data_IF_385085827271
#
_entry.id   IF_385085827271
#
_cell.length_a   1.000
_cell.length_b   1.000
_cell.length_c   1.000
_cell.angle_alpha   90.00
_cell.angle_beta   90.00
_cell.angle_gamma   90.00
#
_symmetry.space_group_name_H-M   'P 1'
#
loop_
_entity.id
_entity.type
_entity.pdbx_description
1 polymer ?
#
# COMPACT_ATOMS: atom_id res chain seq x y z
N UNK A 1 -55.97 -20.80 9.99
CA UNK A 1 -54.77 -21.96 9.91
C UNK A 1 -53.64 -20.83 9.43
N UNK A 2 -54.50 -19.52 8.53
CA UNK A 2 -53.46 -18.38 8.04
C UNK A 2 -52.52 -17.70 9.03
N UNK A 3 -52.46 -17.80 10.35
CA UNK A 3 -51.50 -17.04 11.66
C UNK A 3 -50.58 -18.12 11.75
N UNK A 4 -50.43 -19.36 11.58
CA UNK A 4 -49.45 -20.36 11.82
C UNK A 4 -48.29 -20.29 10.73
N UNK A 5 -48.86 -20.17 9.18
CA UNK A 5 -47.69 -20.02 8.40
C UNK A 5 -47.32 -19.04 8.27
N UNK A 6 -47.91 -17.21 8.36
CA UNK A 6 -47.29 -15.83 9.26
C UNK A 6 -46.15 -16.14 10.24
N UNK A 7 -46.23 -16.93 11.18
CA UNK A 7 -45.54 -16.94 12.40
C UNK A 7 -44.29 -17.52 11.90
N UNK A 8 -44.54 -18.75 11.12
CA UNK A 8 -43.21 -19.31 10.72
C UNK A 8 -42.65 -18.70 9.58
N UNK A 9 -42.87 -17.59 8.74
CA UNK A 9 -42.43 -17.16 7.68
C UNK A 9 -41.66 -16.25 8.08
N UNK A 10 -42.30 -15.26 9.28
CA UNK A 10 -41.50 -14.44 10.28
C UNK A 10 -40.33 -15.08 11.24
N UNK A 11 -40.74 -15.84 11.97
CA UNK A 11 -38.84 -16.53 12.45
C UNK A 11 -38.20 -16.90 11.17
N UNK A 12 -38.51 -17.83 10.24
CA UNK A 12 -37.60 -18.23 9.00
C UNK A 12 -36.34 -16.92 8.93
N UNK A 13 -37.39 -15.63 8.42
CA UNK A 13 -36.92 -14.44 8.23
C UNK A 13 -35.89 -13.64 9.49
N UNK A 14 -36.10 -14.03 10.59
CA UNK A 14 -35.27 -13.62 11.83
C UNK A 14 -33.92 -14.64 11.66
N UNK A 15 -33.93 -15.72 11.65
CA UNK A 15 -33.60 -17.20 11.41
C UNK A 15 -32.19 -16.32 10.34
N UNK A 16 -32.91 -16.93 9.14
CA UNK A 16 -31.99 -16.18 7.59
C UNK A 16 -31.02 -14.84 8.17
N UNK A 17 -31.87 -13.90 8.74
CA UNK A 17 -31.01 -12.45 9.10
C UNK A 17 -29.96 -12.73 9.92
N UNK A 18 -30.14 -13.57 11.15
CA UNK A 18 -29.24 -13.17 12.24
C UNK A 18 -27.72 -14.74 11.73
N UNK A 19 -28.10 -15.37 10.73
CA UNK A 19 -27.53 -16.37 10.05
C UNK A 19 -26.40 -15.53 9.21
N UNK A 20 -26.96 -14.48 7.91
CA UNK A 20 -26.22 -13.61 7.05
C UNK A 20 -25.64 -12.47 8.05
N UNK A 21 -25.72 -11.81 9.19
CA UNK A 21 -25.17 -11.03 10.18
C UNK A 21 -24.20 -11.89 11.33
N UNK A 22 -24.00 -13.26 11.30
CA UNK A 22 -23.06 -13.99 11.55
C UNK A 22 -21.91 -14.01 11.03
N UNK A 23 -22.13 -14.32 9.58
CA UNK A 23 -21.68 -14.81 8.48
C UNK A 23 -20.76 -13.26 7.91
N UNK A 24 -21.26 -12.67 7.87
CA UNK A 24 -20.68 -11.08 7.85
C UNK A 24 -19.66 -10.96 9.06
N UNK A 25 -20.13 -10.89 10.14
CA UNK A 25 -19.26 -10.59 11.22
C UNK A 25 -17.95 -12.04 11.18
N UNK A 26 -18.14 -12.89 10.85
CA UNK A 26 -17.41 -14.23 10.64
C UNK A 26 -16.00 -13.47 9.81
N UNK A 27 -16.45 -13.29 8.78
CA UNK A 27 -15.42 -12.65 7.45
C UNK A 27 -14.76 -11.22 8.06
N UNK A 28 -15.77 -10.21 8.54
CA UNK A 28 -14.72 -9.43 9.24
C UNK A 28 -13.54 -9.75 10.14
N UNK A 29 -13.90 -10.67 11.48
CA UNK A 29 -13.04 -11.02 12.30
C UNK A 29 -12.08 -11.79 11.39
N UNK A 30 -12.54 -12.41 10.48
CA UNK A 30 -11.40 -13.48 10.02
C UNK A 30 -10.33 -12.36 8.96
N UNK A 31 -10.59 -11.44 8.77
CA UNK A 31 -9.84 -10.48 7.95
C UNK A 31 -9.13 -9.52 9.33
N UNK A 32 -9.71 -9.23 10.57
CA UNK A 32 -9.00 -8.51 11.32
C UNK A 32 -7.47 -9.40 11.87
N UNK A 33 -8.30 -10.31 12.19
CA UNK A 33 -7.12 -11.75 12.57
C UNK A 33 -5.83 -11.96 11.33
N UNK A 34 -6.17 -12.17 9.94
CA UNK A 34 -5.14 -12.27 9.11
C UNK A 34 -4.65 -10.91 8.99
N UNK A 35 -5.18 -9.24 9.24
CA UNK A 35 -4.14 -7.88 8.86
C UNK A 35 -3.49 -8.29 10.14
N UNK A 36 -4.17 -8.54 11.93
CA UNK A 36 -3.07 -8.69 12.95
C UNK A 36 -1.80 -9.81 12.93
N UNK A 37 -1.98 -10.64 11.97
CA UNK A 37 -1.21 -11.75 11.83
C UNK A 37 0.03 -11.39 10.87
N UNK A 38 -0.57 -10.74 9.68
CA UNK A 38 0.61 -10.40 8.42
C UNK A 38 1.41 -9.28 9.54
N UNK A 39 0.72 -8.01 10.30
CA UNK A 39 1.42 -7.16 11.36
C UNK A 39 2.16 -8.00 12.15
N UNK A 40 2.15 -8.99 12.93
CA UNK A 40 3.10 -9.60 13.89
C UNK A 40 4.14 -10.79 12.98
N UNK A 41 3.89 -10.99 11.56
CA UNK A 41 4.82 -11.67 11.18
C UNK A 41 5.73 -10.83 10.20
N UNK A 42 5.60 -9.72 10.46
CA UNK A 42 6.78 -8.76 9.55
C UNK A 42 6.52 -7.92 8.22
N UNK A 43 7.23 -7.41 7.35
CA UNK A 43 6.80 -7.15 6.38
C UNK A 43 7.56 -8.76 5.40
N UNK A 44 6.61 -9.41 4.15
CA UNK A 44 6.89 -9.96 3.74
C UNK A 44 8.21 -9.98 2.59
N UNK A 45 8.55 -11.34 2.77
CA UNK A 45 10.70 -11.15 2.04
C UNK A 45 10.31 -10.94 0.41
N UNK A 46 9.13 -11.29 0.17
CA UNK A 46 8.88 -11.48 -1.37
C UNK A 46 8.66 -10.20 -1.75
N UNK A 47 7.81 -9.31 -0.92
CA UNK A 47 7.50 -7.80 -0.99
C UNK A 47 8.55 -7.12 -1.22
N UNK A 48 9.05 -7.54 -0.19
CA UNK A 48 10.37 -6.47 0.78
C UNK A 48 11.33 -6.49 -1.06
N UNK A 49 11.92 -7.52 -1.08
CA UNK A 49 12.67 -7.68 -2.34
C UNK A 49 12.10 -7.12 -3.54
N UNK A 50 10.84 -7.36 -4.25
CA UNK A 50 10.08 -6.74 -5.08
C UNK A 50 9.91 -5.29 -5.18
N UNK A 51 9.76 -4.71 -3.93
CA UNK A 51 10.06 -2.86 -4.00
C UNK A 51 11.58 -2.54 -4.23
N UNK A 52 12.40 -3.12 -3.33
CA UNK A 52 13.99 -2.84 -3.17
C UNK A 52 14.63 -2.94 -4.94
N UNK A 53 13.95 -4.13 -5.77
CA UNK A 53 14.14 -4.24 -7.23
C UNK A 53 13.95 -2.81 -8.06
N UNK A 54 12.42 -2.60 -7.73
CA UNK A 54 11.38 -1.52 -8.38
C UNK A 54 12.22 0.07 -7.63
N UNK A 55 12.83 -0.31 -6.79
CA UNK A 55 13.35 1.31 -6.40
C UNK A 55 15.12 1.18 -6.95
N UNK A 56 15.64 0.37 -7.38
CA UNK A 56 16.80 0.31 -7.80
C UNK A 56 16.65 0.12 -9.45
N UNK A 57 15.40 0.15 -9.76
CA UNK A 57 15.04 0.28 -11.69
C UNK A 57 14.85 1.65 -11.52
N UNK A 58 14.15 2.10 -10.99
CA UNK A 58 13.78 3.56 -10.63
C UNK A 58 14.77 4.57 -10.33
N UNK A 59 15.37 4.40 -9.77
CA UNK A 59 17.28 5.17 -9.08
C UNK A 59 17.60 4.79 -10.43
N UNK A 60 18.25 3.77 -11.12
CA UNK A 60 18.75 3.76 -12.09
C UNK A 60 18.27 4.64 -13.39
N UNK A 61 16.45 4.74 -13.88
CA UNK A 61 16.68 5.46 -14.70
C UNK A 61 16.41 6.52 -14.76
N UNK A 62 16.28 7.34 -13.31
CA UNK A 62 16.86 8.76 -13.29
C UNK A 62 17.91 9.02 -13.07
N UNK A 63 19.15 8.74 -13.11
CA UNK A 63 20.22 8.83 -13.75
C UNK A 63 20.46 8.80 -14.75
N UNK A 64 20.00 7.81 -15.96
CA UNK A 64 19.79 7.68 -17.54
C UNK A 64 19.63 8.68 -17.82
N UNK A 65 18.30 9.31 -17.23
CA UNK A 65 17.62 10.72 -17.85
C UNK A 65 18.14 11.84 -17.59
N UNK A 66 19.10 11.65 -16.34
CA UNK A 66 20.14 12.81 -16.05
C UNK A 66 21.02 13.12 -17.19
N UNK A 67 22.13 11.61 -17.61
CA UNK A 67 22.93 11.60 -18.36
C UNK A 67 22.51 11.87 -20.19
N UNK A 68 21.48 11.74 -20.31
CA UNK A 68 21.16 12.03 -21.78
C UNK A 68 20.62 13.38 -21.94
N UNK A 69 21.26 14.14 -22.44
CA UNK A 69 20.91 15.41 -22.90
C UNK A 69 19.85 15.69 -24.21
N UNK A 70 19.90 14.71 -24.81
CA UNK A 70 19.52 14.49 -26.28
C UNK A 70 17.14 14.25 -26.18
N UNK A 71 17.15 13.57 -25.06
CA UNK A 71 15.76 13.12 -25.04
C UNK A 71 15.22 14.53 -24.94
N UNK A 72 14.37 14.36 -26.27
CA UNK A 72 13.05 15.14 -26.19
C UNK A 72 11.80 15.32 -25.06
N UNK A 73 11.39 16.57 -24.10
CA UNK A 73 10.55 16.44 -23.22
C UNK A 73 11.57 15.52 -22.02
N UNK A 74 12.45 15.72 -21.85
CA UNK A 74 13.29 15.34 -20.69
C UNK A 74 12.72 15.69 -19.20
N UNK A 75 12.90 16.84 -19.14
CA UNK A 75 11.90 17.74 -17.87
C UNK A 75 10.63 16.98 -17.32
N UNK A 76 10.27 16.10 -18.01
CA UNK A 76 8.64 15.87 -18.35
C UNK A 76 8.35 13.96 -18.12
N UNK A 77 9.78 13.87 -18.28
CA UNK A 77 10.18 12.39 -18.30
C UNK A 77 10.77 12.37 -17.02
N UNK A 78 11.72 13.00 -16.58
CA UNK A 78 12.66 13.23 -15.44
C UNK A 78 11.63 13.14 -14.03
N UNK A 79 10.44 14.37 -14.23
CA UNK A 79 9.22 14.41 -13.13
C UNK A 79 8.67 13.40 -13.08
N UNK A 80 8.06 12.53 -14.22
CA UNK A 80 7.18 11.29 -13.78
C UNK A 80 7.75 10.31 -13.35
N UNK A 81 9.73 9.70 -13.89
CA UNK A 81 10.04 8.97 -12.97
C UNK A 81 10.21 9.10 -11.66
N UNK A 82 10.59 11.04 -11.24
CA UNK A 82 11.21 10.82 -10.11
C UNK A 82 9.16 10.95 -9.08
N UNK A 83 8.46 11.19 -9.56
CA UNK A 83 7.18 10.68 -9.21
C UNK A 83 7.19 9.67 -8.99
N UNK A 84 7.50 8.55 -9.56
CA UNK A 84 7.11 7.26 -9.34
C UNK A 84 8.38 6.38 -8.41
N UNK A 85 9.24 7.02 -8.08
CA UNK A 85 10.08 6.93 -7.29
C UNK A 85 10.12 7.18 -5.43
N UNK A 86 9.52 8.06 -5.67
CA UNK A 86 8.72 8.76 -4.52
C UNK A 86 7.53 8.27 -4.06
N UNK A 87 6.84 7.70 -4.80
CA UNK A 87 6.26 6.88 -4.84
C UNK A 87 6.45 5.79 -3.61
N UNK A 88 7.22 5.05 -4.24
CA UNK A 88 8.03 3.32 -4.13
C UNK A 88 8.39 3.28 -2.87
N UNK A 89 9.14 4.60 -2.65
CA UNK A 89 9.97 5.21 -1.61
C UNK A 89 9.22 4.98 -0.34
N UNK A 90 7.93 5.40 -0.45
CA UNK A 90 6.88 5.56 0.39
C UNK A 90 5.81 4.60 1.15
N UNK A 91 6.08 3.37 -0.39
CA UNK A 91 5.39 2.06 0.04
C UNK A 91 6.31 1.14 0.71
N UNK A 92 7.83 1.34 0.21
CA UNK A 92 8.77 1.05 1.34
C UNK A 92 8.59 1.23 2.74
N UNK A 93 8.62 2.84 3.24
CA UNK A 93 8.60 2.85 4.20
C UNK A 93 7.34 2.60 5.05
N UNK A 94 6.29 2.43 4.57
CA UNK A 94 5.10 1.81 5.18
C UNK A 94 5.04 0.07 5.43
N UNK A 95 5.96 -0.15 4.70
CA UNK A 95 6.33 -2.02 4.91
C UNK A 95 6.97 -2.16 5.59
N UNK A 96 7.80 -1.26 6.02
CA UNK A 96 8.74 -1.14 6.65
C UNK A 96 8.55 -0.74 8.56
N UNK A 97 7.36 -0.08 8.31
CA UNK A 97 6.58 0.08 9.65
C UNK A 97 7.31 1.67 10.10
N UNK A 98 7.65 2.49 8.98
CA UNK A 98 7.89 3.72 9.26
C UNK A 98 6.51 4.72 9.16
N UNK A 99 6.42 5.91 9.76
CA UNK A 99 6.25 6.89 9.87
C UNK A 99 6.29 7.25 8.30
N UNK A 100 5.01 7.50 7.01
CA UNK A 100 4.95 8.47 6.18
C UNK A 100 4.24 9.84 6.41
N UNK A 101 4.40 11.14 5.78
CA UNK A 101 3.88 11.84 5.52
C UNK A 101 2.51 11.70 4.43
N UNK A 102 1.21 12.06 5.11
CA UNK A 102 0.23 12.10 4.57
C UNK A 102 0.02 13.44 3.46
N UNK A 103 0.59 13.22 2.40
CA UNK A 103 0.95 14.28 1.55
C UNK A 103 0.21 14.02 -0.01
N UNK A 104 -1.01 14.23 -0.19
CA UNK A 104 -1.73 13.72 -1.28
C UNK A 104 -0.84 13.64 -2.38
N UNK A 105 -0.87 12.53 -3.36
CA UNK A 105 -0.22 12.67 -4.25
C UNK A 105 -0.61 13.15 -5.36
N UNK A 106 -0.94 14.29 -5.60
CA UNK A 106 -0.95 15.15 -6.44
C UNK A 106 -0.09 14.98 -7.63
N UNK A 107 -0.11 15.33 -8.65
CA UNK A 107 1.35 15.49 -9.60
C UNK A 107 1.80 16.57 -9.40
N UNK A 108 1.83 17.70 -8.87
CA UNK A 108 2.79 18.34 -8.65
C UNK A 108 3.27 18.29 -6.88
N UNK A 109 2.47 17.89 -6.20
CA UNK A 109 3.09 17.65 -5.09
C UNK A 109 4.84 16.82 -5.31
N UNK A 110 5.53 17.49 -5.43
CA UNK A 110 7.37 17.50 -5.32
C UNK A 110 7.27 17.12 -3.48
N UNK A 111 7.61 15.61 -3.31
CA UNK A 111 8.08 15.40 -1.80
C UNK A 111 9.48 16.48 -1.40
N UNK A 112 9.67 17.33 -0.67
CA UNK A 112 10.84 17.83 -0.47
C UNK A 112 12.21 16.84 -0.66
N UNK A 113 13.11 17.86 -0.79
CA UNK A 113 13.86 16.92 -1.15
C UNK A 113 14.53 15.98 -0.13
N UNK A 114 14.78 17.33 1.24
CA UNK A 114 14.62 16.76 2.63
C UNK A 114 14.49 15.38 3.26
N UNK A 115 12.33 15.34 2.82
CA UNK A 115 11.80 14.17 3.33
C UNK A 115 12.77 12.81 2.77
N UNK A 116 12.69 12.81 1.21
CA UNK A 116 13.09 11.75 0.23
C UNK A 116 14.46 11.31 1.36
N UNK A 117 15.47 12.33 1.33
CA UNK A 117 16.46 11.92 1.98
C UNK A 117 16.29 11.12 3.47
N UNK A 118 15.82 11.98 4.03
CA UNK A 118 15.60 10.94 5.39
C UNK A 118 14.90 9.49 5.21
N UNK A 119 13.53 9.72 4.07
CA UNK A 119 12.87 8.12 3.69
C UNK A 119 14.23 7.33 3.59
N UNK A 120 15.25 7.61 2.52
CA UNK A 120 16.34 6.81 2.40
C UNK A 120 17.46 6.74 3.13
N UNK A 121 17.32 7.66 4.14
CA UNK A 121 18.07 7.14 5.31
C UNK A 121 17.58 6.08 6.30
N UNK A 122 16.60 6.52 6.24
CA UNK A 122 15.79 5.67 7.43
C UNK A 122 15.44 4.00 7.32
N UNK A 123 15.28 3.71 5.35
CA UNK A 123 15.49 2.73 5.25
C UNK A 123 16.47 1.90 4.89
N UNK A 124 17.87 2.52 4.64
CA UNK A 124 19.22 1.77 4.83
C UNK A 124 19.70 2.02 5.94
N UNK A 125 19.16 2.60 6.98
CA UNK A 125 19.46 2.32 8.17
C UNK A 125 18.93 1.04 9.07
N UNK A 126 17.76 0.47 8.30
CA UNK A 126 17.14 -1.14 8.44
C UNK A 126 17.48 -1.91 7.35
N UNK A 127 18.19 -2.28 7.21
CA UNK A 127 19.22 -2.81 5.86
C UNK A 127 18.54 -2.80 4.39
N UNK A 128 17.83 -2.04 4.39
CA UNK A 128 17.35 -1.60 2.65
C UNK A 128 18.27 -1.17 2.14
N UNK A 129 18.38 -2.34 0.82
CA UNK A 129 19.28 -1.57 -0.24
C UNK A 129 19.03 -1.96 -1.82
N UNK A 130 19.39 -0.92 -2.28
CA UNK A 130 18.79 -0.92 -3.87
C UNK A 130 19.56 -0.03 -4.70
#
# INVERSE_FOLDING_TARGET
MSWLAVYLSAIGLVVAGLAVRSWLRSDAHREAVARRRRRRAGPDPLETLAIQIRLGQLAHELRAVDDDPSLYARAHHWRAVQGAYDAMLRDACRVAGLAVADAPLTADAHVSEDERLREELELSSRGWNW
#
